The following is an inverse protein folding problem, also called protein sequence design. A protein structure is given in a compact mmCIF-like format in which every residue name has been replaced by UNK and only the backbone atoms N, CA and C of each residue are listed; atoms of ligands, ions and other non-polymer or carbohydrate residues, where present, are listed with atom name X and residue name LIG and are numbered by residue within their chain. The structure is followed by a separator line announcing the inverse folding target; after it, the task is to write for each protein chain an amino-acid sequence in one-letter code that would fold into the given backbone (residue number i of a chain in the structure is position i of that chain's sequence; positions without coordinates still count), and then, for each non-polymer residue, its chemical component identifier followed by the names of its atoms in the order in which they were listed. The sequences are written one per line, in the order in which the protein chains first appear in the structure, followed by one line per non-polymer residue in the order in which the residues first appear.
data_IF_053036947146
#
_entry.id   IF_053036947146
#
_cell.length_a   1.000
_cell.length_b   1.000
_cell.length_c   1.000
_cell.angle_alpha   90.00
_cell.angle_beta   90.00
_cell.angle_gamma   90.00
#
_symmetry.space_group_name_H-M   'P 1'
#
loop_
_entity.id
_entity.type
_entity.pdbx_description
1 polymer ?
#
# COMPACT_ATOMS: atom_id res chain seq x y z
N UNK A 1 -11.81 -27.37 -23.53
CA UNK A 1 -12.31 -26.35 -22.82
C UNK A 1 -11.16 -25.08 -22.95
N UNK A 2 -12.02 -24.00 -23.99
CA UNK A 2 -10.80 -22.23 -23.51
C UNK A 2 -11.50 -22.26 -22.54
N UNK A 3 -10.25 -21.97 -21.69
CA UNK A 3 -10.27 -20.86 -20.86
C UNK A 3 -10.59 -19.35 -21.21
N UNK A 4 -11.91 -19.37 -21.27
CA UNK A 4 -11.94 -17.40 -21.38
C UNK A 4 -11.17 -16.74 -20.61
N UNK A 5 -9.97 -16.04 -21.05
CA UNK A 5 -9.26 -14.85 -20.26
C UNK A 5 -10.49 -14.17 -19.94
N UNK A 6 -11.20 -14.09 -18.51
CA UNK A 6 -12.04 -12.96 -17.56
C UNK A 6 -10.88 -12.40 -17.09
N UNK A 7 -9.39 -12.08 -17.52
CA UNK A 7 -8.36 -11.51 -16.89
C UNK A 7 -8.57 -10.35 -16.81
N UNK A 8 -8.57 -9.58 -15.92
CA UNK A 8 -8.36 -7.31 -16.00
C UNK A 8 -7.06 -7.26 -16.84
N UNK A 9 -7.52 -6.98 -18.21
CA UNK A 9 -6.42 -6.36 -19.35
C UNK A 9 -5.16 -5.27 -18.53
N UNK A 10 -5.29 -4.77 -17.42
CA UNK A 10 -4.45 -3.95 -17.04
C UNK A 10 -4.29 -4.15 -15.31
N UNK A 11 -3.05 -3.68 -15.13
CA UNK A 11 -2.11 -4.10 -13.84
C UNK A 11 -1.50 -3.01 -13.18
N UNK A 12 -1.97 -1.92 -12.61
CA UNK A 12 -1.49 -0.80 -11.73
C UNK A 12 -0.52 -1.64 -10.57
N UNK A 13 0.84 -1.08 -11.16
CA UNK A 13 1.92 -1.59 -9.90
C UNK A 13 2.65 -0.28 -9.31
N UNK A 14 2.36 -0.31 -8.08
CA UNK A 14 3.23 0.48 -6.98
C UNK A 14 4.09 -0.21 -6.31
N UNK A 15 5.01 0.48 -5.98
CA UNK A 15 5.83 0.50 -4.51
C UNK A 15 6.82 1.61 -4.16
N UNK A 16 7.83 1.86 -2.99
CA UNK A 16 8.56 2.11 -2.50
C UNK A 16 7.53 3.17 -1.87
N UNK A 17 6.46 3.40 -0.80
CA UNK A 17 5.53 4.28 -0.44
C UNK A 17 6.33 4.64 0.49
N UNK A 18 7.05 3.84 1.52
CA UNK A 18 7.87 4.44 2.99
C UNK A 18 6.80 5.12 3.78
N UNK A 19 5.44 4.52 3.68
CA UNK A 19 4.69 5.32 4.52
C UNK A 19 4.90 5.42 6.23
N UNK A 20 6.58 4.74 6.50
CA UNK A 20 6.86 5.31 7.71
C UNK A 20 7.51 6.83 7.65
N UNK A 21 8.01 6.80 6.58
CA UNK A 21 9.02 8.13 6.67
C UNK A 21 8.46 9.51 6.82
N UNK A 22 9.14 10.27 7.08
CA UNK A 22 8.82 11.67 6.90
C UNK A 22 8.57 12.72 5.79
N UNK A 23 9.14 11.25 4.63
CA UNK A 23 9.43 12.08 3.11
C UNK A 23 8.57 11.01 2.65
N UNK A 24 8.18 9.78 2.84
CA UNK A 24 7.67 8.87 2.56
C UNK A 24 5.79 9.53 2.08
N UNK A 25 5.16 8.57 1.50
CA UNK A 25 3.60 8.50 1.03
C UNK A 25 3.18 8.77 2.76
N UNK A 26 2.13 9.81 3.19
CA UNK A 26 1.47 9.92 3.70
C UNK A 26 -0.05 10.50 3.73
N UNK A 27 -1.19 9.78 4.41
CA UNK A 27 -2.60 10.16 3.59
C UNK A 27 -2.60 11.82 4.43
N UNK A 28 -3.05 12.90 3.92
CA UNK A 28 -3.75 13.92 4.91
C UNK A 28 -4.78 14.06 6.10
N UNK A 29 -4.16 14.88 6.72
CA UNK A 29 -5.01 15.14 8.10
C UNK A 29 -4.17 14.38 9.18
N UNK A 30 -4.75 14.44 10.76
CA UNK A 30 -3.81 14.20 11.47
C UNK A 30 -4.02 12.46 11.76
N UNK A 31 -2.89 11.88 11.87
CA UNK A 31 -2.74 10.48 12.33
C UNK A 31 -2.21 10.34 13.83
N UNK A 32 -3.45 9.73 14.65
CA UNK A 32 -3.31 9.51 15.87
C UNK A 32 -2.20 8.27 15.97
N UNK A 33 -1.13 8.60 16.37
CA UNK A 33 0.31 7.41 17.34
C UNK A 33 -0.45 7.19 18.19
N UNK A 34 -0.12 5.53 18.60
CA UNK A 34 -0.39 4.93 19.13
C UNK A 34 0.25 5.39 20.84
N UNK A 35 1.62 6.19 20.51
CA UNK A 35 2.23 6.53 21.96
C UNK A 35 1.09 8.07 22.12
N UNK A 36 0.05 8.23 22.13
CA UNK A 36 -0.74 9.17 22.75
C UNK A 36 -0.82 10.96 21.29
N UNK A 37 0.53 10.65 20.45
CA UNK A 37 0.64 11.97 20.07
C UNK A 37 -0.53 12.47 18.78
N UNK A 38 0.13 12.78 18.19
CA UNK A 38 -0.70 13.16 16.39
C UNK A 38 0.57 13.44 15.61
N UNK A 39 0.48 12.77 14.51
CA UNK A 39 1.76 13.40 13.09
C UNK A 39 0.38 13.72 12.44
N UNK A 40 1.24 15.12 11.59
CA UNK A 40 0.67 16.09 10.66
C UNK A 40 1.53 15.86 9.42
N UNK A 41 1.40 15.72 8.48
CA UNK A 41 2.44 15.57 6.66
C UNK A 41 3.41 16.63 7.04
N UNK A 42 4.61 16.43 6.05
CA UNK A 42 5.42 17.48 6.40
C UNK A 42 5.23 18.50 4.56
N UNK A 43 5.64 19.21 4.24
CA UNK A 43 5.69 19.86 2.75
C UNK A 43 5.93 18.86 1.55
N UNK A 44 6.83 18.12 2.50
CA UNK A 44 7.06 17.28 1.51
C UNK A 44 6.37 16.38 0.87
N UNK A 45 5.85 15.46 2.00
CA UNK A 45 4.87 14.80 1.89
C UNK A 45 3.40 15.10 1.09
N UNK A 46 3.18 16.69 1.45
CA UNK A 46 1.79 17.05 1.04
C UNK A 46 1.80 17.05 -0.57
N UNK A 47 3.23 17.57 -1.20
CA UNK A 47 3.54 16.83 -2.73
C UNK A 47 3.34 15.98 -3.24
N UNK A 48 4.40 14.76 -2.26
CA UNK A 48 3.87 13.53 -2.93
C UNK A 48 2.63 12.47 -3.02
N UNK A 49 1.98 13.17 -1.46
CA UNK A 49 0.22 13.00 -1.41
C UNK A 49 -0.52 13.54 -2.66
N UNK A 50 -0.16 14.80 -3.08
CA UNK A 50 -0.76 15.49 -4.45
C UNK A 50 -0.15 14.96 -5.61
N UNK A 51 0.96 14.26 -5.77
CA UNK A 51 1.54 13.38 -7.17
C UNK A 51 0.28 11.77 -7.05
N UNK A 52 0.16 11.13 -5.69
CA UNK A 52 -0.61 10.21 -5.61
C UNK A 52 -1.87 10.46 -6.27
N UNK A 53 -2.48 11.23 -5.38
CA UNK A 53 -3.88 11.82 -6.50
C UNK A 53 -3.70 12.18 -7.18
N UNK A 54 -2.94 12.44 -8.05
CA UNK A 54 -3.34 12.86 -9.89
C UNK A 54 -2.52 11.35 -10.73
N UNK A 55 -2.18 10.72 -9.70
CA UNK A 55 -1.95 9.23 -10.20
C UNK A 55 -3.58 8.26 -10.31
N UNK A 56 -4.04 8.41 -9.28
CA UNK A 56 -5.38 7.56 -9.02
C UNK A 56 -6.34 8.17 -10.05
N UNK A 57 -6.77 9.71 -9.68
CA UNK A 57 -7.85 10.12 -10.17
C UNK A 57 -7.55 10.78 -11.17
N UNK A 58 -6.28 10.91 -12.17
CA UNK A 58 -5.84 11.63 -13.14
C UNK A 58 -5.90 10.29 -14.02
N UNK A 59 -4.05 10.27 -14.06
CA UNK A 59 -3.49 9.08 -14.89
C UNK A 59 -3.94 7.71 -14.86
N UNK A 60 -4.36 6.72 -13.88
CA UNK A 60 -4.86 5.74 -13.98
C UNK A 60 -5.85 5.83 -14.93
N UNK A 61 -7.03 6.50 -14.77
CA UNK A 61 -8.66 6.10 -15.29
C UNK A 61 -8.29 6.50 -17.02
N UNK A 62 -7.54 7.74 -17.18
CA UNK A 62 -6.96 8.23 -18.49
C UNK A 62 -6.46 6.52 -18.77
N UNK A 63 -5.41 6.19 -18.05
CA UNK A 63 -5.00 4.58 -19.50
C UNK A 63 -6.53 3.89 -19.30
N UNK A 64 -6.69 3.45 -18.11
CA UNK A 64 -7.83 1.90 -17.98
C UNK A 64 -9.37 2.11 -18.58
N UNK A 65 -9.87 3.49 -18.90
CA UNK A 65 -11.09 4.22 -18.92
C UNK A 65 -11.95 3.51 -17.82
N UNK A 66 -12.98 2.46 -18.56
CA UNK A 66 -14.23 1.83 -18.19
C UNK A 66 -13.69 0.61 -17.81
N UNK A 67 -12.46 -0.36 -18.39
CA UNK A 67 -11.81 -1.68 -18.08
C UNK A 67 -11.38 -2.04 -16.53
N UNK A 68 -12.06 -3.07 -15.76
CA UNK A 68 -11.57 -3.60 -14.85
C UNK A 68 -10.52 -3.47 -14.48
N UNK A 69 -9.27 -3.05 -13.36
CA UNK A 69 -7.82 -3.03 -13.41
C UNK A 69 -7.56 -4.11 -12.06
N UNK A 70 -5.83 -4.57 -11.78
CA UNK A 70 -5.95 -4.99 -10.42
C UNK A 70 -5.03 -3.93 -10.44
N UNK A 71 -4.25 -4.21 -8.78
CA UNK A 71 -3.50 -3.84 -8.52
C UNK A 71 -2.35 -4.38 -7.44
N UNK A 72 -1.07 -4.15 -7.64
CA UNK A 72 -0.24 -4.91 -7.46
C UNK A 72 0.53 -3.77 -6.46
N UNK A 73 0.81 -3.56 -5.11
CA UNK A 73 1.93 -3.33 -4.34
C UNK A 73 3.30 -4.30 -4.31
N UNK A 74 4.32 -3.32 -4.71
CA UNK A 74 5.76 -4.19 -5.20
C UNK A 74 6.25 -3.46 -4.00
N UNK A 75 6.47 -4.35 -2.70
CA UNK A 75 7.06 -4.28 -1.70
C UNK A 75 7.16 -2.73 -0.62
N UNK A 76 7.93 -2.36 -0.21
CA UNK A 76 8.36 -1.26 0.97
C UNK A 76 7.74 -0.59 0.69
N UNK A 77 6.13 -0.85 1.72
CA UNK A 77 4.96 -0.11 1.93
C UNK A 77 5.17 0.73 2.82
N UNK A 78 6.06 0.26 4.06
CA UNK A 78 6.34 0.97 5.20
C UNK A 78 7.70 0.74 5.58
N UNK A 79 8.68 1.62 6.00
CA UNK A 79 10.17 1.47 6.39
C UNK A 79 10.65 0.62 7.63
N UNK A 80 9.53 0.28 8.61
CA UNK A 80 10.19 -0.99 9.32
C UNK A 80 11.14 -0.25 10.49
N UNK A 81 11.91 -0.97 11.02
CA UNK A 81 12.89 -0.85 12.47
C UNK A 81 14.26 -0.58 11.74
N UNK A 82 14.88 0.01 11.08
CA UNK A 82 16.37 -0.30 10.89
C UNK A 82 17.13 0.97 11.43
N UNK A 83 18.60 0.34 12.52
CA UNK A 83 19.18 1.25 13.77
C UNK A 83 19.55 2.54 13.07
N UNK A 84 19.80 2.71 11.60
CA UNK A 84 19.84 3.96 10.29
C UNK A 84 18.98 5.14 10.26
N UNK A 85 17.95 4.60 10.69
CA UNK A 85 16.35 5.50 10.31
C UNK A 85 16.27 6.60 10.90
N UNK A 86 16.76 7.73 10.64
CA UNK A 86 17.12 8.93 11.47
C UNK A 86 15.86 9.83 11.01
N UNK A 87 14.87 9.56 10.40
CA UNK A 87 13.72 10.19 9.34
C UNK A 87 12.15 9.35 9.68
N UNK A 88 12.20 8.14 10.83
CA UNK A 88 11.09 7.56 10.92
C UNK A 88 9.74 8.94 11.25
N UNK A 89 8.63 8.82 10.85
CA UNK A 89 7.03 9.30 11.71
C UNK A 89 7.24 8.53 13.03
N UNK A 90 7.40 7.14 12.85
CA UNK A 90 7.68 6.75 14.18
C UNK A 90 8.44 5.32 14.03
N UNK A 91 8.79 4.90 15.02
CA UNK A 91 9.30 3.31 15.27
C UNK A 91 8.26 2.34 15.27
N UNK A 92 7.18 2.78 15.59
CA UNK A 92 6.56 1.49 15.63
C UNK A 92 5.87 1.24 14.74
N UNK A 93 5.75 -0.14 14.36
CA UNK A 93 5.40 -0.60 12.85
C UNK A 93 3.80 -0.65 13.22
N UNK A 94 2.53 -0.08 13.89
CA UNK A 94 1.24 0.25 13.94
C UNK A 94 0.86 1.30 13.42
N UNK A 95 1.96 2.46 13.75
CA UNK A 95 1.85 2.96 13.23
C UNK A 95 1.70 3.34 11.96
N UNK A 96 2.93 3.07 11.17
CA UNK A 96 3.61 2.93 10.06
C UNK A 96 2.60 2.18 8.88
N UNK A 97 2.25 0.91 9.77
CA UNK A 97 1.26 -0.03 8.87
C UNK A 97 -0.24 0.73 9.51
N UNK A 98 -0.43 1.38 10.04
CA UNK A 98 -2.06 2.32 9.51
C UNK A 98 -1.44 3.18 8.59
N UNK A 99 -1.17 4.38 9.06
CA UNK A 99 -0.33 5.28 7.72
C UNK A 99 -0.47 4.45 6.42
N UNK A 100 0.16 3.23 6.03
CA UNK A 100 0.00 2.81 4.69
C UNK A 100 -1.16 2.02 4.51
N UNK A 101 -1.96 1.69 5.06
CA UNK A 101 -3.54 1.39 4.90
C UNK A 101 -4.29 2.24 4.40
N UNK A 102 -3.99 3.76 5.14
CA UNK A 102 -5.15 4.75 5.35
C UNK A 102 -4.52 5.44 3.87
N UNK A 103 -3.27 5.06 3.59
CA UNK A 103 -2.97 5.63 1.72
C UNK A 103 -3.42 4.91 0.88
N UNK A 104 -3.50 3.60 1.26
CA UNK A 104 -3.93 2.68 -0.35
C UNK A 104 -5.26 1.92 -0.14
N UNK A 105 -5.48 1.65 1.07
CA UNK A 105 -6.87 1.47 0.85
C UNK A 105 -7.99 1.89 0.25
N UNK A 106 -8.39 3.16 -0.13
CA UNK A 106 -9.10 3.80 -0.87
C UNK A 106 -8.90 2.91 -2.36
N UNK A 107 -8.03 2.94 -3.01
CA UNK A 107 -7.56 2.75 -4.43
C UNK A 107 -7.74 1.55 -4.66
N UNK A 108 -7.09 0.06 -3.47
CA UNK A 108 -7.63 -1.01 -3.10
C UNK A 108 -8.97 -1.32 -3.26
N UNK A 109 -9.84 -0.43 -2.70
CA UNK A 109 -11.72 -0.66 -2.57
C UNK A 109 -11.90 -0.05 -4.18
N UNK A 110 -11.40 0.70 -4.58
CA UNK A 110 -12.22 0.87 -5.97
C UNK A 110 -11.76 0.00 -6.65
N UNK A 111 -10.80 -0.35 -6.97
CA UNK A 111 -10.23 -1.41 -7.86
C UNK A 111 -11.06 -2.69 -7.72
N UNK A 112 -11.33 -3.52 -6.78
CA UNK A 112 -11.96 -4.35 -6.38
C UNK A 112 -13.39 -4.14 -6.57
N UNK A 113 -14.34 -3.37 -6.47
CA UNK A 113 -15.57 -2.43 -6.60
C UNK A 113 -15.57 -2.59 -8.30
N UNK A 114 -14.68 -2.12 -8.80
CA UNK A 114 -14.22 -2.33 -9.94
C UNK A 114 -14.16 -3.80 -10.74
N UNK A 115 -14.01 -5.01 -10.01
CA UNK A 115 -13.80 -5.94 -10.61
C UNK A 115 -12.52 -6.38 -10.85
N UNK A 116 -11.43 -5.70 -10.16
CA UNK A 116 -10.24 -5.89 -10.09
C UNK A 116 -9.84 -6.72 -8.75
N UNK A 117 -8.55 -7.46 -8.87
CA UNK A 117 -7.82 -7.55 -7.83
C UNK A 117 -6.34 -7.12 -7.47
N UNK A 118 -6.35 -7.69 -5.71
CA UNK A 118 -5.27 -6.80 -5.06
C UNK A 118 -3.81 -7.58 -5.57
N UNK A 119 -3.02 -7.51 -5.14
CA UNK A 119 -1.97 -8.88 -4.79
C UNK A 119 -0.75 -7.50 -4.34
N UNK A 120 -0.33 -8.31 -3.45
CA UNK A 120 0.94 -7.78 -2.40
C UNK A 120 2.48 -8.73 -2.74
N UNK A 121 3.54 -8.38 -3.09
CA UNK A 121 4.57 -8.61 -3.27
C UNK A 121 5.83 -7.86 -2.05
N UNK A 122 6.29 -8.70 -1.33
CA UNK A 122 7.19 -8.41 0.05
C UNK A 122 8.17 -8.08 -0.46
N UNK A 123 8.88 -6.55 0.02
CA UNK A 123 9.71 -5.60 -0.28
C UNK A 123 11.03 -6.11 0.48
N UNK A 124 12.24 -5.33 0.47
CA UNK A 124 13.35 -5.97 1.62
C UNK A 124 13.10 -6.05 2.27
N UNK A 125 14.61 -6.49 2.75
CA UNK A 125 14.53 -7.39 4.15
C UNK A 125 14.66 -5.97 5.34
N UNK A 126 15.08 -4.95 4.55
CA UNK A 126 15.87 -3.96 5.24
C UNK A 126 14.25 -3.07 5.96
N UNK A 127 13.44 -3.26 4.90
CA UNK A 127 12.48 -2.75 5.27
C UNK A 127 10.95 -3.68 5.94
N UNK A 128 10.83 -4.76 5.16
CA UNK A 128 10.07 -6.01 6.06
C UNK A 128 10.63 -6.48 7.28
N UNK A 129 11.46 -6.43 7.55
CA UNK A 129 12.26 -7.41 8.04
C UNK A 129 12.50 -8.62 7.25
N UNK A 130 13.34 -9.65 8.28
CA UNK A 130 13.95 -10.89 7.28
C UNK A 130 12.70 -11.55 7.01
N UNK A 131 11.42 -11.98 7.38
CA UNK A 131 10.32 -12.48 7.36
C UNK A 131 9.36 -11.92 6.89
N UNK A 132 9.32 -10.19 6.25
CA UNK A 132 8.55 -9.48 5.95
C UNK A 132 6.87 -10.13 6.47
N UNK A 133 6.84 -9.67 8.33
CA UNK A 133 5.89 -10.19 8.69
C UNK A 133 4.52 -9.21 9.09
N UNK A 134 5.30 -7.59 9.14
CA UNK A 134 4.33 -6.64 9.17
C UNK A 134 4.06 -6.16 7.79
N UNK A 135 4.36 -6.42 6.51
CA UNK A 135 4.00 -6.39 5.01
C UNK A 135 3.07 -7.34 4.98
N UNK A 136 3.25 -8.87 5.49
CA UNK A 136 1.88 -9.41 5.29
C UNK A 136 1.03 -9.12 5.73
N UNK A 137 1.26 -8.78 7.28
CA UNK A 137 0.10 -8.37 8.10
C UNK A 137 -0.77 -7.33 6.85
N UNK A 138 -0.19 -6.31 6.78
CA UNK A 138 -0.42 -5.40 5.87
C UNK A 138 -1.59 -5.79 4.47
N UNK A 139 -0.70 -6.81 3.98
CA UNK A 139 -1.74 -7.66 2.76
C UNK A 139 -2.49 -8.35 3.21
N UNK A 140 -2.68 -8.80 3.96
CA UNK A 140 -3.93 -9.63 4.63
C UNK A 140 -4.88 -8.27 5.11
N UNK A 141 -5.06 -7.18 5.64
CA UNK A 141 -5.84 -5.45 6.10
C UNK A 141 -6.38 -5.39 4.91
N UNK A 142 -5.53 -5.28 3.87
CA UNK A 142 -5.89 -4.71 2.70
C UNK A 142 -6.62 -5.73 1.54
N UNK A 143 -6.37 -7.15 2.11
CA UNK A 143 -7.29 -8.16 1.29
C UNK A 143 -6.64 -8.78 0.23
N UNK A 144 -5.03 -8.88 0.21
CA UNK A 144 -4.49 -8.99 -0.70
C UNK A 144 -5.04 -11.00 -1.42
N UNK A 145 -4.97 -10.97 -2.31
CA UNK A 145 -4.60 -12.69 -3.01
C UNK A 145 -3.47 -13.20 -2.45
N UNK A 146 -3.27 -14.51 -1.57
CA UNK A 146 -2.78 -15.61 -0.90
C UNK A 146 -1.71 -16.37 -2.49
N UNK A 147 -0.27 -16.44 -2.25
CA UNK A 147 0.06 -16.65 -3.29
C UNK A 147 -0.11 -18.25 -3.84
N UNK A 148 -0.33 -19.15 -2.31
CA UNK A 148 -0.60 -20.50 -2.22
C UNK A 148 -1.79 -20.48 -1.62
N UNK A 149 -2.80 -21.37 -2.69
CA UNK A 149 -3.83 -21.73 -1.86
C UNK A 149 -3.94 -22.62 -0.92
N UNK A 150 -3.09 -21.70 0.44
CA UNK A 150 -3.49 -22.60 2.17
C UNK A 150 -4.85 -22.62 2.63
N UNK A 151 -5.55 -23.94 2.38
CA UNK A 151 -5.74 -24.45 3.35
C UNK A 151 -6.88 -23.48 4.20
N UNK A 152 -7.52 -22.69 4.45
CA UNK A 152 -8.68 -21.98 5.22
C UNK A 152 -9.88 -22.34 4.67
N UNK A 153 -9.96 -23.69 4.01
CA UNK A 153 -11.44 -24.11 4.13
C UNK A 153 -11.82 -24.26 5.57
N UNK A 154 -12.91 -23.06 5.79
CA UNK A 154 -14.37 -23.45 7.10
C UNK A 154 -15.40 -23.72 6.05
#
# INVERSE_FOLDING_TARGET
MKIESTGTNYLVVISDLHCGCQFGLCPPGKIKLDGGGSYAFSEGQKKVWGYWQRFWHSFVPNIVGSHPYSIVLNGDAMDGRHHDATTLVSGNLSDQLTIAREAVYPEILRAKQGGGYFYYIRGTEAHGGKAGEIEERLACELGAIPSYQSAFSE
#
